data_IF_829364274480
#
_entry.id   IF_829364274480
#
_cell.length_a   1.000
_cell.length_b   1.000
_cell.length_c   1.000
_cell.angle_alpha   90.00
_cell.angle_beta   90.00
_cell.angle_gamma   90.00
#
_symmetry.space_group_name_H-M   'P 1'
#
loop_
_entity.id
_entity.type
_entity.pdbx_description
1 polymer ?
#
# COMPACT_ATOMS: atom_id res chain seq x y z
N UNK A 1 3.23 20.33 -15.42
CA UNK A 1 2.52 19.54 -16.16
C UNK A 1 2.33 19.24 -13.96
N UNK A 2 0.75 20.03 -13.41
CA UNK A 2 0.74 19.07 -12.15
C UNK A 2 -0.60 18.83 -12.11
N UNK A 3 -0.90 17.67 -12.08
CA UNK A 3 -2.29 17.23 -11.30
C UNK A 3 -2.50 16.98 -10.10
N UNK A 4 -2.83 18.13 -9.82
CA UNK A 4 -3.39 18.44 -8.43
C UNK A 4 -4.81 18.39 -8.54
N UNK A 5 -5.37 17.30 -7.80
CA UNK A 5 -7.09 17.70 -7.43
C UNK A 5 -7.55 15.95 -6.52
N UNK A 6 -7.37 15.65 -5.16
CA UNK A 6 -8.16 16.28 -4.25
C UNK A 6 -9.41 15.20 -4.11
N UNK A 7 -9.66 14.84 -3.19
CA UNK A 7 -11.15 14.11 -1.94
C UNK A 7 -11.25 12.79 -2.42
N UNK A 8 -10.60 12.01 -1.47
CA UNK A 8 -11.48 11.28 -0.42
C UNK A 8 -11.11 11.08 1.26
N UNK A 9 -11.66 11.94 1.92
CA UNK A 9 -11.53 11.25 3.32
C UNK A 9 -11.80 10.23 3.77
N UNK A 10 -10.47 9.14 2.99
CA UNK A 10 -10.47 7.74 3.31
C UNK A 10 -8.90 7.73 4.23
N UNK A 11 -9.38 6.99 5.45
CA UNK A 11 -7.97 7.19 6.42
C UNK A 11 -6.30 6.17 5.19
N UNK A 12 -5.74 6.99 4.10
CA UNK A 12 -4.90 6.62 2.97
C UNK A 12 -3.89 7.01 4.12
N UNK A 13 -2.87 5.46 4.04
CA UNK A 13 -1.77 5.22 5.20
C UNK A 13 -0.54 5.15 3.42
N UNK A 14 0.14 5.80 4.32
CA UNK A 14 1.38 5.78 3.17
C UNK A 14 2.17 4.30 3.59
N UNK A 15 2.98 3.36 3.13
CA UNK A 15 3.06 2.13 3.30
C UNK A 15 4.54 2.06 2.72
N UNK A 16 5.66 1.65 2.84
CA UNK A 16 6.71 1.42 2.43
C UNK A 16 6.22 -0.54 1.60
N UNK A 17 6.76 -0.66 -0.01
CA UNK A 17 6.29 -2.14 0.40
C UNK A 17 7.71 -2.86 0.16
N UNK A 18 8.01 -3.31 1.05
CA UNK A 18 8.88 -4.53 2.14
C UNK A 18 9.53 -5.50 0.99
N UNK A 19 8.52 -6.36 -0.03
CA UNK A 19 8.50 -7.64 -0.61
C UNK A 19 7.34 -8.21 -1.32
N UNK A 20 7.13 -8.63 -1.91
CA UNK A 20 6.16 -9.15 -2.65
C UNK A 20 5.37 -10.81 -1.95
N UNK A 21 4.56 -10.58 -1.93
CA UNK A 21 4.04 -12.55 -1.39
C UNK A 21 4.23 -13.31 -2.74
N UNK A 22 3.83 -14.67 -2.31
CA UNK A 22 3.59 -15.80 -3.13
C UNK A 22 2.45 -15.17 -4.44
N UNK A 23 1.73 -14.53 -4.41
CA UNK A 23 0.24 -14.17 -5.24
C UNK A 23 0.71 -12.86 -5.60
N UNK A 24 1.78 -12.31 -5.42
CA UNK A 24 2.43 -10.69 -5.98
C UNK A 24 1.84 -9.91 -5.83
N UNK A 25 1.08 -9.67 -4.60
CA UNK A 25 0.98 -8.86 -3.52
C UNK A 25 2.19 -8.18 -2.64
N UNK A 26 1.52 -6.87 -3.23
CA UNK A 26 2.75 -6.22 -1.71
C UNK A 26 2.83 -7.00 -0.40
N UNK A 27 3.86 -6.64 0.32
CA UNK A 27 3.60 -6.95 1.57
C UNK A 27 4.43 -5.67 2.05
N UNK A 28 3.95 -5.08 3.20
CA UNK A 28 3.93 -4.03 3.75
C UNK A 28 4.26 -4.22 5.70
N UNK A 29 4.68 -3.80 6.42
CA UNK A 29 4.24 -3.70 7.74
C UNK A 29 4.21 -2.48 8.39
N UNK A 30 2.65 -2.13 8.91
CA UNK A 30 2.36 -1.42 9.71
C UNK A 30 2.03 -1.86 11.06
N UNK A 31 2.47 -0.54 12.05
CA UNK A 31 2.39 -1.13 13.43
C UNK A 31 2.84 -2.51 13.94
N UNK A 32 3.98 -3.45 13.51
CA UNK A 32 4.34 -4.71 13.68
C UNK A 32 3.27 -5.57 13.20
N UNK A 33 2.26 -5.62 12.21
CA UNK A 33 0.94 -6.28 11.53
C UNK A 33 1.64 -6.22 10.29
N UNK A 34 1.42 -7.01 9.61
CA UNK A 34 1.26 -7.80 8.03
C UNK A 34 0.40 -6.99 7.28
N UNK A 35 0.74 -6.45 6.21
CA UNK A 35 -0.76 -5.63 5.32
C UNK A 35 -0.34 -5.81 4.29
N UNK A 36 -1.20 -6.85 3.39
CA UNK A 36 -1.00 -7.44 1.94
C UNK A 36 -1.92 -6.22 1.01
N UNK A 37 -0.60 -5.64 0.28
CA UNK A 37 -1.48 -4.12 -0.40
C UNK A 37 -1.71 -5.30 -1.74
N UNK A 38 -2.79 -4.49 -2.53
CA UNK A 38 -3.37 -5.02 -4.10
C UNK A 38 -2.63 -4.53 -5.08
N UNK A 39 -1.44 -4.58 -5.81
CA UNK A 39 -1.37 -4.01 -6.82
C UNK A 39 -0.02 -2.56 -6.30
N UNK A 40 0.88 -3.03 -5.46
CA UNK A 40 2.44 -2.87 -5.10
C UNK A 40 2.99 -3.41 -5.67
N UNK A 41 4.20 -2.88 -5.97
CA UNK A 41 5.46 -3.43 -6.08
C UNK A 41 6.87 -3.31 -5.13
N UNK A 42 7.89 -3.85 -4.50
CA UNK A 42 8.91 -3.81 -3.29
C UNK A 42 9.41 -2.34 -4.11
N UNK A 43 9.54 -1.74 -3.13
CA UNK A 43 10.65 -0.47 -3.31
C UNK A 43 9.87 0.89 -3.06
N UNK A 44 8.27 0.47 -3.52
CA UNK A 44 7.29 1.52 -3.62
C UNK A 44 7.15 2.57 -2.08
N UNK A 45 6.68 3.58 -2.08
CA UNK A 45 6.02 4.20 -1.62
C UNK A 45 4.81 4.32 -2.05
N UNK A 46 4.00 3.88 -1.22
CA UNK A 46 2.38 3.78 -1.95
C UNK A 46 1.26 4.21 -1.10
N UNK A 47 0.29 4.70 -0.83
CA UNK A 47 -0.90 5.46 -0.12
C UNK A 47 -1.59 3.57 -0.17
N UNK A 48 -2.04 3.89 0.92
CA UNK A 48 -3.17 2.67 0.55
C UNK A 48 -4.39 2.46 1.31
N UNK A 49 -5.24 2.39 0.96
CA UNK A 49 -6.51 1.91 1.26
C UNK A 49 -6.88 0.55 2.15
N UNK A 50 -7.57 0.34 3.63
CA UNK A 50 -7.29 -0.68 3.91
C UNK A 50 -8.93 -1.45 3.46
N UNK A 51 -8.54 -2.52 2.93
CA UNK A 51 -10.35 -2.99 2.39
C UNK A 51 -10.62 -4.52 3.52
N UNK A 52 -9.75 -4.85 4.14
CA UNK A 52 -10.33 -5.54 4.95
C UNK A 52 -9.01 -5.18 6.56
N UNK A 53 -9.37 -5.98 7.40
CA UNK A 53 -8.99 -5.79 8.59
C UNK A 53 -9.13 -7.61 9.65
N UNK A 54 -8.10 -8.37 9.56
CA UNK A 54 -7.94 -9.87 9.82
C UNK A 54 -7.19 -9.76 11.72
N UNK A 55 -7.04 -10.38 12.34
CA UNK A 55 -6.50 -10.46 13.58
C UNK A 55 -4.85 -10.80 13.11
N UNK A 56 -4.57 -11.12 12.36
CA UNK A 56 -3.00 -11.95 11.79
C UNK A 56 -2.52 -10.87 10.92
N UNK A 57 -3.38 -10.33 9.67
CA UNK A 57 -2.76 -9.55 9.26
C UNK A 57 -4.06 -8.53 8.57
N UNK A 58 -3.75 -7.22 7.89
CA UNK A 58 -4.28 -7.00 7.27
C UNK A 58 -4.19 -6.10 5.45
N UNK A 59 -5.79 -6.58 4.71
CA UNK A 59 -5.67 -6.66 3.32
C UNK A 59 -5.71 -4.85 3.39
N UNK A 60 -5.07 -4.51 2.13
CA UNK A 60 -5.10 -3.10 1.39
C UNK A 60 -5.08 -2.96 0.05
N UNK A 61 -5.56 -2.09 -0.30
CA UNK A 61 -5.56 -1.65 -2.11
C UNK A 61 -4.48 -0.65 -2.22
N UNK A 62 -3.59 -0.42 -3.20
CA UNK A 62 -3.22 0.45 -3.67
C UNK A 62 -3.97 1.42 -4.11
N UNK A 63 -4.03 3.00 -3.88
CA UNK A 63 -4.54 4.01 -4.53
C UNK A 63 -3.79 5.27 -5.39
N UNK A 64 -2.47 5.39 -4.73
CA UNK A 64 -1.64 6.32 -5.24
C UNK A 64 -0.33 5.88 -5.37
N UNK A 65 0.73 5.70 -5.94
CA UNK A 65 2.27 5.79 -5.87
C UNK A 65 2.86 7.09 -5.60
N UNK A 66 3.28 7.56 -4.22
CA UNK A 66 3.97 8.63 -3.95
C UNK A 66 5.21 8.23 -4.60
N UNK A 67 6.28 7.02 -4.35
CA UNK A 67 7.47 6.96 -4.74
C UNK A 67 7.64 5.85 -5.74
N UNK A 68 7.55 5.82 -7.36
CA UNK A 68 7.85 4.88 -7.97
C UNK A 68 9.16 4.10 -7.61
N UNK A 69 9.01 2.77 -7.83
CA UNK A 69 10.33 1.68 -7.86
C UNK A 69 10.99 1.85 -8.87
N UNK A 70 12.30 1.56 -8.29
CA UNK A 70 13.70 1.60 -8.84
C UNK A 70 13.90 0.67 -9.63
N UNK A 71 13.01 -0.10 -10.53
CA UNK A 71 12.98 -1.66 -10.75
C UNK A 71 12.39 -1.79 -12.49
#
# INVERSE_FOLDING_TARGET
MSKKNRLVGSLLHDVYIESLSHEGRGVARVEGKTVFVDGALPGESVAIHYTRSKPKFDEAEMVDVNHPSEY
#
